data_IF_245688196158
#
_entry.id   IF_245688196158
#
_cell.length_a   1.000
_cell.length_b   1.000
_cell.length_c   1.000
_cell.angle_alpha   90.00
_cell.angle_beta   90.00
_cell.angle_gamma   90.00
#
_symmetry.space_group_name_H-M   'P 1'
#
loop_
_entity.id
_entity.type
_entity.pdbx_description
1 polymer ?
#
# COMPACT_ATOMS: atom_id res chain seq x y z
N UNK A 1 -28.26 3.52 8.91
CA UNK A 1 -27.37 4.19 7.54
C UNK A 1 -27.08 3.25 6.74
N UNK A 2 -27.27 3.54 5.33
CA UNK A 2 -27.07 3.02 3.79
C UNK A 2 -26.16 4.28 3.20
N UNK A 3 -25.11 3.48 2.46
CA UNK A 3 -24.47 4.41 1.46
C UNK A 3 -24.96 4.55 0.59
N UNK A 4 -24.95 6.03 -0.28
CA UNK A 4 -25.96 6.69 -1.70
C UNK A 4 -25.11 6.68 -2.62
N UNK A 5 -25.11 6.55 -4.09
CA UNK A 5 -24.92 6.16 -4.70
C UNK A 5 -23.75 7.12 -5.06
N UNK A 6 -23.45 8.25 -4.84
CA UNK A 6 -22.66 9.39 -5.15
C UNK A 6 -21.31 8.96 -3.31
N UNK A 7 -21.48 8.28 -2.38
CA UNK A 7 -20.82 7.59 -1.61
C UNK A 7 -20.13 6.07 -1.93
N UNK A 8 -20.96 5.82 -2.92
CA UNK A 8 -20.22 4.42 -3.40
C UNK A 8 -19.14 4.95 -4.38
N UNK A 9 -19.69 5.81 -5.50
CA UNK A 9 -18.33 6.43 -6.43
C UNK A 9 -17.14 7.00 -5.47
N UNK A 10 -17.46 7.63 -4.80
CA UNK A 10 -16.43 8.06 -4.10
C UNK A 10 -15.41 7.27 -3.22
N UNK A 11 -16.05 6.06 -2.40
CA UNK A 11 -15.08 4.93 -1.84
C UNK A 11 -14.70 4.31 -2.77
N UNK A 12 -15.31 4.10 -3.99
CA UNK A 12 -14.35 3.69 -5.13
C UNK A 12 -13.06 4.23 -5.61
N UNK A 13 -12.89 5.47 -6.00
CA UNK A 13 -11.93 6.38 -6.20
C UNK A 13 -11.05 6.04 -5.62
N UNK A 14 -11.64 6.15 -4.18
CA UNK A 14 -10.53 5.96 -2.81
C UNK A 14 -9.41 4.81 -2.59
N UNK A 15 -10.44 3.70 -2.79
CA UNK A 15 -9.60 2.23 -3.17
C UNK A 15 -8.99 2.49 -4.26
N UNK A 16 -9.40 2.70 -5.07
CA UNK A 16 -8.37 3.08 -6.67
C UNK A 16 -6.99 3.57 -6.39
N UNK A 17 -7.48 4.76 -5.64
CA UNK A 17 -5.56 5.55 -4.98
C UNK A 17 -4.65 4.72 -4.59
N UNK A 18 -3.64 4.57 -4.74
CA UNK A 18 -2.78 4.73 -3.87
C UNK A 18 -2.27 5.69 -2.81
N UNK A 19 -1.66 5.00 -1.85
CA UNK A 19 -1.35 6.00 -0.46
C UNK A 19 0.65 6.25 -0.99
N UNK A 20 0.24 7.59 -1.34
CA UNK A 20 1.59 8.34 -1.29
C UNK A 20 3.18 8.64 -0.51
N UNK A 21 2.14 8.94 0.94
CA UNK A 21 2.95 8.95 2.02
C UNK A 21 3.05 7.84 3.01
N UNK A 22 4.35 7.19 2.35
CA UNK A 22 4.70 5.75 3.09
C UNK A 22 4.46 5.90 4.60
N UNK A 23 4.94 7.05 5.58
CA UNK A 23 4.46 6.49 6.96
C UNK A 23 2.98 6.17 6.89
N UNK A 24 2.10 6.98 5.77
CA UNK A 24 0.36 6.50 6.23
C UNK A 24 0.21 5.66 5.44
N UNK A 25 0.81 4.77 4.94
CA UNK A 25 0.69 3.00 4.01
C UNK A 25 0.33 2.62 5.38
N UNK A 26 0.89 2.74 6.63
CA UNK A 26 0.26 1.56 7.75
C UNK A 26 -0.93 1.79 8.04
N UNK A 27 -1.67 3.41 8.11
CA UNK A 27 -2.63 2.84 8.25
C UNK A 27 -4.03 3.34 6.86
N UNK A 28 -4.17 4.31 6.47
CA UNK A 28 -4.57 3.72 5.12
C UNK A 28 -5.29 3.19 4.29
N UNK A 29 -3.45 2.12 3.68
CA UNK A 29 -3.67 1.16 3.04
C UNK A 29 -4.44 0.01 3.51
N UNK A 30 -4.08 -0.27 5.13
CA UNK A 30 -4.95 -1.23 5.87
C UNK A 30 -6.39 -0.69 5.92
N UNK A 31 -6.72 0.14 6.03
CA UNK A 31 -8.31 0.41 5.59
C UNK A 31 -8.74 0.20 4.22
N UNK A 32 -8.64 0.54 3.05
CA UNK A 32 -8.73 0.16 1.79
C UNK A 32 -8.33 -1.42 1.96
N UNK A 33 -7.32 -2.08 2.32
CA UNK A 33 -7.40 -3.42 2.31
C UNK A 33 -8.40 -4.28 3.00
N UNK A 34 -8.89 -3.59 4.17
CA UNK A 34 -10.00 -3.69 4.56
C UNK A 34 -11.16 -4.33 3.58
N UNK A 35 -11.64 -2.92 3.25
CA UNK A 35 -12.84 -2.64 2.19
C UNK A 35 -12.77 -3.34 0.68
N UNK A 36 -11.44 -3.52 0.38
CA UNK A 36 -11.18 -3.96 -0.92
C UNK A 36 -11.64 -5.83 -1.06
N UNK A 37 -11.00 -6.38 0.06
CA UNK A 37 -11.28 -7.95 0.64
C UNK A 37 -12.33 -7.91 0.57
N UNK A 38 -13.67 -7.41 1.05
CA UNK A 38 -14.88 -7.33 1.61
C UNK A 38 -15.26 -7.53 0.62
N UNK A 39 -15.32 -6.75 -0.90
CA UNK A 39 -15.68 -7.00 -2.54
C UNK A 39 -14.97 -7.91 -3.05
N UNK A 40 -13.99 -8.88 -2.53
CA UNK A 40 -13.40 -10.03 -2.90
C UNK A 40 -11.96 -9.95 -3.37
N UNK A 41 -11.28 -11.27 -3.83
CA UNK A 41 -10.14 -11.40 -4.55
C UNK A 41 -9.23 -10.35 -5.21
N UNK A 42 -10.12 -10.18 -6.41
CA UNK A 42 -9.87 -9.39 -7.51
C UNK A 42 -9.19 -8.01 -6.99
N UNK A 43 -10.50 -7.17 -6.59
CA UNK A 43 -9.96 -5.83 -5.87
C UNK A 43 -8.75 -5.59 -4.83
N UNK A 44 -8.75 -6.44 -3.47
CA UNK A 44 -7.72 -6.60 -3.31
C UNK A 44 -6.19 -6.65 -3.74
N UNK A 45 -6.05 -7.79 -4.78
CA UNK A 45 -5.29 -7.60 -5.65
C UNK A 45 -4.76 -7.06 -6.40
N UNK A 46 -5.36 -6.05 -7.04
CA UNK A 46 -5.62 -5.11 -7.57
C UNK A 46 -4.85 -3.41 -6.80
N UNK A 47 -5.09 -3.45 -5.70
CA UNK A 47 -4.88 -2.21 -5.06
C UNK A 47 -3.52 -2.95 -4.74
N UNK A 48 -2.97 -3.99 -4.01
CA UNK A 48 -1.55 -4.42 -3.80
C UNK A 48 -0.69 -4.06 -4.83
N UNK A 49 -1.33 -4.91 -6.04
CA UNK A 49 -0.18 -4.43 -7.28
C UNK A 49 -0.03 -2.61 -7.47
N UNK A 50 -1.34 -1.93 -7.08
CA UNK A 50 -1.01 -0.66 -7.61
C UNK A 50 -0.32 0.49 -6.21
N UNK A 51 -0.18 -0.35 -4.95
CA UNK A 51 0.53 0.12 -3.83
C UNK A 51 2.07 -0.23 -4.08
N UNK A 52 2.48 -1.50 -4.90
CA UNK A 52 3.52 -2.08 -5.04
C UNK A 52 4.37 -1.08 -6.55
N UNK A 53 3.77 -0.70 -6.81
CA UNK A 53 3.66 0.04 -7.94
C UNK A 53 4.28 1.68 -7.78
N UNK A 54 3.53 2.14 -7.06
CA UNK A 54 3.84 3.60 -6.04
C UNK A 54 4.96 3.91 -5.10
N UNK A 55 5.37 1.86 -4.57
CA UNK A 55 6.22 2.40 -3.65
C UNK A 55 7.73 2.48 -4.33
N UNK A 56 8.00 1.60 -5.41
CA UNK A 56 9.11 1.13 -6.31
C UNK A 56 9.02 3.06 -7.03
N UNK A 57 7.89 3.82 -7.63
CA UNK A 57 8.20 4.86 -8.55
C UNK A 57 9.13 5.82 -7.24
N UNK A 58 8.23 5.75 -5.87
CA UNK A 58 8.81 6.86 -5.10
C UNK A 58 10.08 6.22 -4.77
N UNK A 59 10.87 4.70 -4.76
CA UNK A 59 12.02 4.53 -4.51
C UNK A 59 13.04 4.79 -5.78
N UNK A 60 12.82 4.87 -6.17
CA UNK A 60 13.29 5.54 -7.77
C UNK A 60 13.59 7.05 -8.12
N UNK A 61 12.68 7.20 -7.70
CA UNK A 61 12.31 8.58 -7.30
C UNK A 61 13.54 9.36 -6.23
N UNK A 62 13.39 9.07 -4.96
CA UNK A 62 14.57 8.98 -3.95
C UNK A 62 15.85 8.49 -4.56
N UNK A 63 16.04 7.44 -5.52
CA UNK A 63 17.15 7.49 -5.78
C UNK A 63 17.88 8.56 -6.33
N UNK A 64 16.78 8.75 -7.33
CA UNK A 64 18.02 10.32 -8.91
C UNK A 64 17.95 11.47 -7.61
N UNK A 65 16.81 11.78 -6.36
CA UNK A 65 17.00 13.10 -5.82
C UNK A 65 18.36 12.88 -4.86
N UNK A 66 18.79 11.92 -4.47
CA UNK A 66 19.70 11.34 -3.42
C UNK A 66 21.65 11.17 -4.25
N UNK A 67 21.53 10.84 -5.37
CA UNK A 67 22.49 10.67 -5.93
C UNK A 67 23.48 11.77 -5.90
N UNK A 68 23.35 13.15 -5.77
CA UNK A 68 24.26 14.46 -5.47
C UNK A 68 24.01 14.70 -4.18
N UNK A 69 23.89 13.97 -2.88
CA UNK A 69 23.91 13.93 -1.85
C UNK A 69 25.32 13.61 -1.11
N UNK A 70 26.09 14.87 -0.08
CA UNK A 70 26.74 14.14 0.53
C UNK A 70 27.18 13.04 1.49
N UNK A 71 27.70 12.06 0.99
CA UNK A 71 27.09 10.93 2.03
C UNK A 71 27.21 10.90 3.29
N UNK A 72 27.52 11.92 4.36
CA UNK A 72 27.76 12.03 5.54
C UNK A 72 26.80 13.21 5.77
N UNK A 73 26.11 13.84 4.99
CA UNK A 73 25.23 14.99 5.30
C UNK A 73 23.97 14.12 6.15
N UNK A 74 23.54 14.99 6.90
CA UNK A 74 22.22 14.57 7.39
C UNK A 74 20.76 14.54 6.53
N UNK A 75 20.98 15.49 5.29
CA UNK A 75 20.03 15.21 4.29
C UNK A 75 20.26 13.62 3.61
N UNK A 76 21.42 13.14 3.38
CA UNK A 76 21.40 12.21 3.16
C UNK A 76 20.97 10.70 4.19
N UNK A 77 21.67 10.80 5.63
CA UNK A 77 20.65 10.22 6.67
C UNK A 77 19.54 9.98 6.87
N UNK A 78 18.36 11.62 6.64
CA UNK A 78 16.76 11.56 6.10
C UNK A 78 16.78 10.89 5.10
N UNK A 79 17.22 10.92 4.22
CA UNK A 79 17.21 9.83 2.76
C UNK A 79 17.28 8.59 2.93
N UNK A 80 18.47 7.95 3.99
CA UNK A 80 18.53 6.78 4.05
C UNK A 80 17.43 5.78 5.19
N UNK A 81 16.61 6.75 6.06
CA UNK A 81 15.82 6.36 6.77
C UNK A 81 14.38 6.03 5.85
N UNK A 82 14.11 7.04 4.31
CA UNK A 82 12.75 7.42 4.01
C UNK A 82 12.91 5.79 3.12
N UNK A 83 14.12 5.65 2.58
CA UNK A 83 14.95 4.25 0.91
C UNK A 83 14.31 3.05 2.28
N UNK A 84 15.06 3.33 3.50
CA UNK A 84 15.06 1.76 4.53
C UNK A 84 13.50 1.59 4.77
N UNK A 85 12.36 3.13 5.26
CA UNK A 85 11.00 2.44 5.20
C UNK A 85 10.06 2.26 3.97
N UNK A 86 10.62 2.37 2.83
CA UNK A 86 10.15 2.21 1.78
C UNK A 86 10.38 0.45 1.44
N UNK A 87 11.38 0.01 1.66
CA UNK A 87 11.76 -1.47 1.60
C UNK A 87 11.42 -2.09 2.59
N UNK A 88 10.91 -1.92 3.51
CA UNK A 88 10.10 -2.44 4.50
C UNK A 88 8.40 -2.49 3.83
N UNK A 89 8.51 -1.11 3.59
CA UNK A 89 6.69 -1.31 3.71
C UNK A 89 6.37 -1.85 1.87
N UNK A 90 7.50 -2.23 1.00
CA UNK A 90 7.42 -3.09 -0.40
C UNK A 90 7.82 -4.65 0.02
N UNK A 91 8.22 -4.51 0.86
CA UNK A 91 8.89 -6.11 0.97
C UNK A 91 7.67 -6.89 1.70
N UNK A 92 7.03 -6.08 2.99
CA UNK A 92 5.80 -6.36 3.51
C UNK A 92 4.61 -6.66 2.32
N UNK A 93 3.85 -5.81 1.54
CA UNK A 93 3.18 -5.71 -0.07
C UNK A 93 3.18 -7.14 -0.44
N UNK A 94 4.63 -7.53 -1.47
CA UNK A 94 5.04 -8.43 -1.89
C UNK A 94 4.92 -9.66 -1.18
N UNK A 95 5.17 -9.60 -0.42
CA UNK A 95 4.79 -11.18 1.00
C UNK A 95 3.07 -10.95 0.91
N UNK A 96 2.17 -10.23 1.18
CA UNK A 96 0.97 -10.23 1.43
C UNK A 96 0.17 -10.64 -0.36
N UNK A 97 0.82 -9.88 -0.96
CA UNK A 97 0.52 -10.37 -2.50
C UNK A 97 0.62 -11.83 -2.63
N UNK A 98 1.27 -12.38 -2.25
CA UNK A 98 1.59 -13.70 -2.55
C UNK A 98 0.88 -14.48 -1.51
N UNK A 99 0.78 -14.23 -0.36
CA UNK A 99 -0.47 -14.50 0.30
C UNK A 99 -1.46 -14.39 -0.43
N UNK A 100 -2.41 -13.58 -0.98
CA UNK A 100 -3.46 -13.53 -1.81
C UNK A 100 -3.55 -14.44 -3.06
N UNK A 101 -2.41 -15.11 -3.70
CA UNK A 101 -2.01 -15.91 -4.52
C UNK A 101 -2.54 -17.20 -4.24
N UNK A 102 -1.90 -17.12 -2.87
CA UNK A 102 -2.02 -18.92 -2.61
C UNK A 102 -3.40 -18.96 -1.62
N UNK A 103 -4.39 -17.96 -1.67
CA UNK A 103 -5.41 -18.22 -0.67
C UNK A 103 -6.52 -18.69 -2.38
N UNK A 104 -6.88 -20.18 -1.87
CA UNK A 104 -8.29 -20.59 -2.67
C UNK A 104 -9.16 -19.84 -2.80
N UNK A 105 -9.82 -19.86 -3.84
CA UNK A 105 -11.18 -18.93 -4.66
C UNK A 105 -12.40 -18.56 -3.52
N UNK A 106 -11.90 -17.53 -2.28
CA UNK A 106 -12.91 -17.86 -1.48
C UNK A 106 -13.76 -18.95 -0.77
N UNK A 107 -13.71 -18.91 0.75
CA UNK A 107 -14.43 -18.82 1.61
C UNK A 107 -14.32 -17.33 2.55
N UNK A 108 -15.43 -16.88 3.04
CA UNK A 108 -15.86 -15.83 3.53
C UNK A 108 -15.01 -15.19 4.71
N UNK A 109 -14.36 -14.25 4.98
CA UNK A 109 -13.43 -14.16 6.18
C UNK A 109 -14.46 -14.61 7.09
N UNK A 110 -13.38 -15.58 8.28
CA UNK A 110 -13.98 -15.15 9.70
C UNK A 110 -14.08 -14.48 10.32
N UNK A 111 -14.94 -14.06 10.72
CA UNK A 111 -14.67 -12.97 12.19
C UNK A 111 -14.20 -13.78 13.27
N UNK A 112 -13.68 -13.05 14.06
CA UNK A 112 -13.27 -13.64 15.43
C UNK A 112 -11.90 -14.17 15.92
N UNK A 113 -10.84 -13.53 15.87
CA UNK A 113 -10.58 -13.16 17.28
C UNK A 113 -10.25 -11.70 18.21
N UNK A 114 -11.04 -11.76 19.04
CA UNK A 114 -10.35 -10.39 19.81
C UNK A 114 -9.45 -10.88 20.81
#
# INVERSE_FOLDING_TARGET
>A
YTLTAAGEALLDRWLAAPVYRLREVRLDFLLKAFFAQRRGLAPVRALVDAQIAACESYLASLAATTAELAPDGFAALVAGSHISAAHGTLAWLREYRRQLEAAPAAAPPREGSA
#
